data_IF_776153727985
#
_entry.id   IF_776153727985
#
_cell.length_a   1.000
_cell.length_b   1.000
_cell.length_c   1.000
_cell.angle_alpha   90.00
_cell.angle_beta   90.00
_cell.angle_gamma   90.00
#
_symmetry.space_group_name_H-M   'P 1'
#
loop_
_entity.id
_entity.type
_entity.pdbx_description
1 polymer ?
#
# COMPACT_ATOMS: atom_id res chain seq x y z
N UNK A 1 -43.98 4.33 29.90
CA UNK A 1 -43.66 2.88 30.07
C UNK A 1 -43.29 2.54 28.70
N UNK A 2 -41.69 2.30 28.80
CA UNK A 2 -40.71 2.41 27.46
C UNK A 2 -39.60 1.67 28.09
N UNK A 3 -38.71 1.51 29.11
CA UNK A 3 -37.89 0.86 29.98
C UNK A 3 -37.83 -0.81 29.51
N UNK A 4 -39.32 -1.44 29.15
CA UNK A 4 -38.99 -3.40 29.42
C UNK A 4 -38.85 -4.23 28.34
N UNK A 5 -38.96 -3.79 27.30
CA UNK A 5 -38.92 -3.84 25.71
C UNK A 5 -37.44 -4.38 25.53
N UNK A 6 -36.52 -3.59 25.70
CA UNK A 6 -34.92 -3.40 24.87
C UNK A 6 -34.47 -4.47 25.84
N UNK A 7 -34.67 -4.81 26.91
CA UNK A 7 -33.95 -5.88 27.38
C UNK A 7 -34.18 -7.66 27.06
N UNK A 8 -35.15 -7.70 26.63
CA UNK A 8 -35.91 -9.26 26.34
C UNK A 8 -35.30 -9.70 24.57
N UNK A 9 -34.50 -8.69 23.89
CA UNK A 9 -34.11 -8.85 23.01
C UNK A 9 -32.85 -8.79 22.88
N UNK A 10 -31.82 -8.26 23.94
CA UNK A 10 -30.37 -8.77 23.82
C UNK A 10 -30.15 -10.53 24.30
N UNK A 11 -30.61 -10.60 25.22
CA UNK A 11 -30.53 -11.87 25.98
C UNK A 11 -30.71 -12.95 24.54
N UNK A 12 -31.36 -13.12 23.69
CA UNK A 12 -32.18 -13.45 22.99
C UNK A 12 -30.87 -14.56 21.98
N UNK A 13 -29.81 -13.22 21.94
CA UNK A 13 -28.41 -13.27 20.70
C UNK A 13 -27.28 -13.99 20.99
N UNK A 14 -27.48 -13.99 22.55
CA UNK A 14 -26.48 -14.90 23.13
C UNK A 14 -26.23 -16.21 23.32
N UNK A 15 -27.51 -16.75 22.79
CA UNK A 15 -27.19 -18.91 23.22
C UNK A 15 -27.75 -19.20 21.75
N UNK A 16 -26.85 -19.02 20.80
CA UNK A 16 -26.84 -19.15 19.30
C UNK A 16 -25.68 -19.82 18.99
N UNK A 17 -25.00 -19.59 19.92
CA UNK A 17 -23.09 -20.23 19.89
C UNK A 17 -22.89 -21.35 19.50
N UNK A 18 -24.02 -22.27 19.66
CA UNK A 18 -23.25 -23.66 19.71
C UNK A 18 -23.97 -24.08 18.27
N UNK A 19 -23.07 -24.32 17.22
CA UNK A 19 -22.89 -25.85 16.13
C UNK A 19 -22.45 -24.77 14.92
N UNK A 20 -20.55 -24.63 14.97
CA UNK A 20 -20.19 -25.12 14.40
C UNK A 20 -19.36 -26.53 13.86
N UNK A 21 -20.05 -27.51 13.38
CA UNK A 21 -19.56 -28.96 12.83
C UNK A 21 -19.06 -28.69 11.94
N UNK A 22 -17.62 -28.81 11.87
CA UNK A 22 -16.37 -28.63 10.88
C UNK A 22 -16.62 -30.30 9.54
N UNK A 23 -17.28 -30.33 8.50
CA UNK A 23 -17.10 -30.96 7.60
C UNK A 23 -16.02 -31.32 7.09
N UNK A 24 -15.34 -32.30 7.54
CA UNK A 24 -14.08 -32.37 6.78
C UNK A 24 -14.85 -33.72 5.95
N UNK A 25 -14.71 -33.04 4.68
CA UNK A 25 -14.38 -34.45 3.59
C UNK A 25 -13.15 -34.77 3.38
N UNK A 26 -13.23 -36.01 3.51
CA UNK A 26 -11.94 -36.50 2.67
C UNK A 26 -11.87 -36.92 1.41
N UNK A 27 -10.50 -36.79 0.88
CA UNK A 27 -10.30 -36.77 -0.57
C UNK A 27 -10.58 -37.88 -1.51
N UNK A 28 -10.66 -37.39 -2.99
CA UNK A 28 -10.92 -38.50 -4.03
C UNK A 28 -9.78 -37.68 -4.69
N UNK A 29 -8.87 -38.10 -4.92
CA UNK A 29 -7.64 -37.93 -6.50
C UNK A 29 -8.48 -38.22 -7.24
N UNK A 30 -8.51 -37.23 -8.48
CA UNK A 30 -8.80 -37.48 -9.87
C UNK A 30 -7.74 -36.61 -11.14
N UNK A 31 -6.70 -37.21 -10.99
CA UNK A 31 -5.83 -36.99 -11.95
C UNK A 31 -6.24 -36.40 -13.29
N UNK A 32 -6.15 -35.27 -13.61
CA UNK A 32 -6.28 -34.79 -15.23
C UNK A 32 -5.48 -33.86 -15.61
N UNK A 33 -4.86 -34.67 -16.53
CA UNK A 33 -3.57 -34.32 -16.96
C UNK A 33 -3.89 -33.74 -18.41
N UNK A 34 -3.29 -32.51 -17.46
CA UNK A 34 -3.14 -30.99 -18.82
C UNK A 34 -1.81 -31.04 -19.22
N UNK A 35 -1.29 -31.02 -20.29
CA UNK A 35 0.86 -30.72 -20.88
C UNK A 35 -0.15 -29.45 -20.83
N UNK A 36 0.90 -29.20 -19.49
CA UNK A 36 1.52 -27.32 -19.14
C UNK A 36 3.00 -27.53 -20.31
N UNK A 37 2.74 -26.76 -21.26
CA UNK A 37 3.74 -25.99 -21.88
C UNK A 37 4.70 -25.33 -21.27
N UNK A 38 5.86 -26.14 -20.56
CA UNK A 38 6.68 -25.44 -20.34
C UNK A 38 7.47 -24.56 -21.07
N UNK A 39 6.87 -22.94 -20.05
CA UNK A 39 7.26 -21.48 -20.38
C UNK A 39 8.39 -21.21 -19.58
N UNK A 40 9.17 -21.80 -19.95
CA UNK A 40 10.77 -21.19 -19.11
C UNK A 40 10.67 -19.41 -18.70
N UNK A 41 10.07 -19.18 -17.36
CA UNK A 41 9.60 -17.91 -16.91
C UNK A 41 11.43 -17.82 -16.53
N UNK A 42 12.13 -17.34 -17.35
CA UNK A 42 13.08 -16.66 -16.83
C UNK A 42 13.02 -15.56 -16.09
N UNK A 43 13.60 -15.26 -14.80
CA UNK A 43 13.55 -14.61 -13.78
C UNK A 43 14.71 -13.96 -13.47
N UNK A 44 14.73 -12.62 -14.34
CA UNK A 44 16.21 -11.90 -13.80
C UNK A 44 16.35 -11.39 -12.86
N UNK A 45 15.31 -11.39 -12.12
CA UNK A 45 15.35 -10.80 -10.45
C UNK A 45 15.87 -11.73 -9.41
N UNK A 46 16.32 -13.16 -10.22
CA UNK A 46 17.00 -13.92 -9.21
C UNK A 46 18.71 -14.25 -9.33
N UNK A 47 19.10 -13.78 -10.22
CA UNK A 47 20.32 -14.04 -10.56
C UNK A 47 21.02 -12.61 -10.06
N UNK A 48 20.16 -11.37 -9.97
CA UNK A 48 21.14 -10.34 -9.42
C UNK A 48 20.87 -10.27 -7.64
N UNK A 49 20.14 -11.25 -7.40
CA UNK A 49 20.26 -11.46 -5.81
C UNK A 49 21.38 -12.21 -4.78
N UNK A 50 21.02 -12.83 -5.88
CA UNK A 50 22.95 -14.13 -5.81
C UNK A 50 24.31 -13.29 -5.64
N UNK A 51 24.24 -12.36 -6.16
CA UNK A 51 25.81 -11.77 -6.71
C UNK A 51 25.82 -10.95 -5.61
N UNK A 52 25.02 -10.13 -4.67
CA UNK A 52 25.28 -8.75 -4.22
C UNK A 52 25.40 -8.96 -2.71
N UNK A 53 25.96 -10.60 -1.93
CA UNK A 53 25.69 -10.67 -1.15
C UNK A 53 27.08 -10.84 -0.33
N UNK A 54 28.39 -10.95 -1.04
CA UNK A 54 29.51 -11.03 -0.51
C UNK A 54 30.78 -10.08 -1.16
N UNK A 55 30.42 -8.58 -1.11
CA UNK A 55 31.57 -7.16 -0.93
C UNK A 55 31.67 -6.74 0.31
N UNK A 56 32.62 -7.05 1.14
CA UNK A 56 32.80 -5.50 2.04
C UNK A 56 32.53 -4.59 1.34
N UNK A 57 32.03 -3.23 2.02
CA UNK A 57 31.87 -2.06 1.46
C UNK A 57 32.83 -1.53 0.54
N UNK A 58 33.19 -1.44 -0.48
CA UNK A 58 33.78 -0.36 -1.74
C UNK A 58 34.16 1.10 -0.73
N UNK A 59 35.13 1.47 0.01
CA UNK A 59 35.75 2.75 0.13
C UNK A 59 35.29 3.93 -0.90
N UNK A 60 34.40 3.68 -1.64
CA UNK A 60 33.67 4.88 -2.32
C UNK A 60 34.66 5.84 -1.69
N UNK A 61 35.55 6.69 -2.21
CA UNK A 61 35.76 8.09 -1.84
C UNK A 61 34.89 9.04 -2.06
N UNK A 62 33.86 9.18 -0.87
CA UNK A 62 33.03 9.66 -0.41
C UNK A 62 33.81 11.26 0.07
N UNK A 63 33.30 12.18 -0.91
CA UNK A 63 34.22 13.27 -0.48
C UNK A 63 33.74 13.89 1.42
N UNK A 64 34.87 13.93 1.65
CA UNK A 64 34.58 13.54 3.32
C UNK A 64 34.23 14.74 4.03
N UNK A 65 34.60 16.26 3.67
CA UNK A 65 34.77 17.27 3.51
C UNK A 65 33.39 17.93 3.21
N UNK A 66 32.38 17.21 1.71
CA UNK A 66 31.01 17.64 1.69
C UNK A 66 30.40 17.01 2.67
N UNK A 67 29.96 15.12 2.90
CA UNK A 67 29.51 14.61 4.01
C UNK A 67 29.45 14.93 5.30
N UNK A 68 30.61 15.73 5.28
CA UNK A 68 30.72 16.51 6.97
C UNK A 68 29.88 17.85 6.94
N UNK A 69 29.67 18.81 6.09
CA UNK A 69 29.36 19.87 5.35
C UNK A 69 27.62 19.71 5.84
N UNK A 70 27.25 18.69 5.11
CA UNK A 70 25.92 17.91 5.23
C UNK A 70 25.21 17.42 6.24
N UNK A 71 25.85 17.03 7.45
CA UNK A 71 26.10 16.82 8.75
C UNK A 71 25.70 17.58 9.57
N UNK A 72 26.63 18.84 9.66
CA UNK A 72 26.19 20.33 10.31
C UNK A 72 25.23 20.66 10.37
N UNK A 73 24.50 21.56 11.61
CA UNK A 73 23.32 22.18 11.80
C UNK A 73 23.59 23.05 11.25
N UNK A 74 21.91 23.13 10.43
CA UNK A 74 21.86 24.66 9.82
C UNK A 74 21.80 25.82 10.60
N UNK A 75 22.04 26.99 10.21
CA UNK A 75 21.97 28.26 10.92
C UNK A 75 20.82 28.58 11.58
N UNK A 76 19.44 27.95 11.78
CA UNK A 76 18.23 27.76 12.21
C UNK A 76 18.45 27.38 13.89
N UNK A 77 19.41 26.29 13.76
CA UNK A 77 19.56 25.43 14.89
C UNK A 77 20.25 26.41 16.31
N UNK A 78 21.28 27.13 15.59
CA UNK A 78 22.05 27.88 16.47
C UNK A 78 21.47 29.26 17.16
N UNK A 79 20.33 29.86 15.58
CA UNK A 79 20.05 30.72 16.63
C UNK A 79 18.28 30.68 17.47
N UNK A 80 18.11 29.33 17.23
CA UNK A 80 16.53 29.35 17.95
C UNK A 80 17.40 28.27 19.35
N UNK A 81 18.42 27.39 19.18
CA UNK A 81 18.71 26.66 20.31
C UNK A 81 19.32 27.71 21.67
N UNK A 82 18.70 27.67 22.79
CA UNK A 82 19.12 28.52 23.78
C UNK A 82 20.44 28.56 24.26
N UNK A 83 21.43 29.78 24.35
CA UNK A 83 22.95 29.49 24.64
C UNK A 83 23.38 28.03 25.32
N UNK A 84 22.53 27.90 26.44
CA UNK A 84 23.00 26.88 27.38
C UNK A 84 23.91 25.10 26.59
N UNK A 85 23.01 25.43 25.49
CA UNK A 85 22.93 24.34 24.10
C UNK A 85 23.76 24.33 23.43
N UNK A 86 24.29 25.61 23.25
CA UNK A 86 25.74 25.77 22.45
C UNK A 86 26.70 25.18 22.65
N UNK A 87 27.14 25.13 24.23
CA UNK A 87 27.80 24.25 24.59
C UNK A 87 28.23 22.46 24.00
N UNK A 88 27.08 21.96 24.62
CA UNK A 88 26.46 20.33 24.19
C UNK A 88 26.68 20.35 22.52
N UNK A 89 26.24 22.01 21.94
CA UNK A 89 25.96 21.42 20.50
C UNK A 89 27.35 21.10 20.16
N UNK A 90 28.46 22.01 20.07
CA UNK A 90 29.82 21.94 19.45
C UNK A 90 30.68 20.59 20.46
N UNK A 91 30.04 20.03 21.56
CA UNK A 91 30.59 18.97 21.66
C UNK A 91 30.45 17.85 21.17
N UNK A 92 28.68 17.53 20.50
CA UNK A 92 28.36 16.52 19.27
C UNK A 92 28.84 16.65 18.30
N UNK A 93 28.93 17.95 17.48
CA UNK A 93 29.91 18.23 16.37
C UNK A 93 31.04 17.86 16.19
N UNK A 94 32.18 17.72 17.70
CA UNK A 94 33.19 16.72 17.38
C UNK A 94 32.75 15.58 17.76
N UNK A 95 31.74 15.28 18.58
CA UNK A 95 31.69 13.12 18.50
C UNK A 95 31.47 13.09 16.96
N UNK A 96 30.31 14.08 16.24
CA UNK A 96 29.91 13.82 14.62
C UNK A 96 31.28 13.52 14.09
N UNK A 97 31.87 14.59 13.60
CA UNK A 97 33.73 14.56 13.40
C UNK A 97 34.36 13.44 13.24
N UNK A 98 34.35 12.58 14.70
CA UNK A 98 34.64 11.35 14.63
C UNK A 98 33.40 10.31 14.54
N UNK A 99 32.76 10.72 14.44
CA UNK A 99 31.68 9.38 13.79
C UNK A 99 31.79 9.69 12.69
N UNK A 100 31.50 10.45 11.61
CA UNK A 100 32.01 10.38 10.50
C UNK A 100 32.93 9.80 9.62
N UNK A 101 34.00 9.88 10.63
CA UNK A 101 35.45 9.32 10.60
C UNK A 101 35.47 7.92 10.43
N UNK A 102 35.34 7.21 11.69
CA UNK A 102 35.26 5.77 12.19
C UNK A 102 33.72 5.08 12.06
N UNK A 103 32.70 5.47 11.63
CA UNK A 103 31.37 4.85 11.64
C UNK A 103 31.06 4.09 10.51
N UNK A 104 30.51 3.01 10.86
CA UNK A 104 29.87 2.00 9.49
C UNK A 104 28.99 2.51 8.68
N UNK A 105 28.34 3.47 9.42
CA UNK A 105 26.68 3.80 8.96
C UNK A 105 27.18 5.04 9.40
N UNK A 106 27.37 6.24 8.59
CA UNK A 106 27.05 7.32 8.67
C UNK A 106 25.84 8.01 7.53
N UNK A 107 24.93 8.98 8.22
CA UNK A 107 23.41 9.57 7.56
C UNK A 107 24.78 10.33 6.36
N UNK A 108 23.43 10.71 5.48
CA UNK A 108 24.37 11.06 3.94
C UNK A 108 23.82 12.32 4.48
N UNK A 109 22.85 13.23 5.42
CA UNK A 109 22.35 14.69 6.36
C UNK A 109 21.83 14.26 6.93
N UNK A 110 21.38 15.34 7.98
CA UNK A 110 20.85 15.88 9.41
C UNK A 110 19.82 17.22 9.04
N UNK A 111 18.80 16.41 10.11
CA UNK A 111 17.00 17.32 9.64
C UNK A 111 17.17 18.29 10.57
N UNK A 112 16.58 19.50 10.92
CA UNK A 112 17.17 20.46 11.79
C UNK A 112 15.94 20.08 13.13
N UNK A 113 15.07 19.26 12.87
CA UNK A 113 14.43 18.07 14.04
C UNK A 113 15.44 16.43 14.75
N UNK A 114 16.07 15.94 13.84
CA UNK A 114 16.78 15.19 14.06
C UNK A 114 18.04 16.05 15.10
N UNK A 115 18.46 16.90 14.97
CA UNK A 115 19.56 17.73 15.99
C UNK A 115 18.65 18.68 17.01
N UNK A 116 17.79 19.02 16.98
CA UNK A 116 16.60 19.23 18.50
C UNK A 116 16.31 17.70 19.02
N UNK A 117 16.15 16.45 18.38
CA UNK A 117 16.26 15.20 19.09
C UNK A 117 17.41 15.01 19.63
N UNK A 118 18.52 15.33 19.29
CA UNK A 118 20.01 14.99 19.70
C UNK A 118 20.66 16.06 20.75
N UNK A 119 20.04 17.17 20.75
CA UNK A 119 20.21 17.98 21.96
C UNK A 119 19.19 18.05 23.30
N UNK A 120 17.74 17.48 22.89
CA UNK A 120 16.89 17.12 24.13
C UNK A 120 16.68 16.10 24.83
N UNK A 121 16.87 14.59 23.84
CA UNK A 121 16.76 13.23 24.10
C UNK A 121 17.79 12.58 24.47
N UNK A 122 18.74 12.84 23.60
CA UNK A 122 20.36 12.14 23.38
C UNK A 122 21.21 12.39 24.56
N UNK A 123 21.38 11.98 26.15
CA UNK A 123 21.95 12.68 26.83
C UNK A 123 23.64 11.76 26.73
N UNK A 124 23.60 10.26 26.54
CA UNK A 124 24.89 9.72 26.34
C UNK A 124 25.20 9.93 25.14
N UNK A 125 26.38 9.56 24.68
CA UNK A 125 27.21 9.20 23.39
C UNK A 125 26.57 8.19 22.74
N UNK A 126 26.67 6.91 23.56
CA UNK A 126 25.85 5.56 22.70
C UNK A 126 24.59 5.88 22.51
N UNK A 127 23.79 6.42 23.47
CA UNK A 127 22.42 6.82 22.73
C UNK A 127 22.46 7.77 21.56
N UNK A 128 23.31 8.62 21.23
CA UNK A 128 23.31 9.51 19.70
C UNK A 128 24.05 8.57 18.74
N UNK A 129 25.15 7.32 19.13
CA UNK A 129 25.43 6.67 18.14
C UNK A 129 24.50 6.02 17.43
N UNK A 130 23.57 5.35 18.51
CA UNK A 130 22.46 4.58 18.24
C UNK A 130 21.65 5.09 17.23
N UNK A 131 21.18 6.66 17.45
CA UNK A 131 20.54 7.38 16.69
C UNK A 131 20.71 7.38 15.43
N UNK A 132 22.32 7.64 15.00
CA UNK A 132 22.45 8.18 13.93
C UNK A 132 22.79 6.78 13.27
N UNK A 133 23.43 5.61 14.28
CA UNK A 133 23.08 4.37 12.70
C UNK A 133 21.45 4.07 12.60
N UNK A 134 20.66 4.18 12.95
CA UNK A 134 19.44 4.44 12.81
C UNK A 134 18.63 5.49 11.70
N UNK A 135 19.43 6.44 11.40
CA UNK A 135 19.07 7.56 10.68
C UNK A 135 20.01 7.44 9.67
N UNK A 136 21.04 6.53 9.38
CA UNK A 136 21.96 6.46 8.25
C UNK A 136 21.08 5.02 7.75
N UNK A 137 21.02 3.57 8.50
CA UNK A 137 20.11 2.75 8.02
C UNK A 137 18.82 3.16 7.14
N UNK A 138 17.71 4.10 7.54
CA UNK A 138 16.71 4.67 7.26
C UNK A 138 16.48 5.05 6.14
N UNK A 139 17.17 6.29 5.90
CA UNK A 139 17.65 7.07 4.98
C UNK A 139 18.42 5.86 3.19
N UNK A 140 19.37 4.85 4.02
CA UNK A 140 19.38 4.01 2.58
C UNK A 140 18.52 3.01 2.29
N UNK A 141 17.82 2.84 3.44
CA UNK A 141 16.37 1.94 2.41
C UNK A 141 15.34 2.97 1.89
N UNK A 142 15.53 4.40 2.21
CA UNK A 142 14.26 5.32 1.35
C UNK A 142 15.09 5.58 -0.21
N UNK A 143 16.44 5.53 0.08
CA UNK A 143 17.05 5.78 -1.13
C UNK A 143 16.96 4.50 -2.20
N UNK A 144 17.45 3.16 -1.59
CA UNK A 144 17.07 2.17 -2.70
C UNK A 144 15.76 1.77 -2.84
N UNK A 145 14.03 2.47 -2.39
CA UNK A 145 12.74 2.43 -2.83
C UNK A 145 12.77 3.08 -3.67
N UNK A 146 13.54 4.32 -3.66
CA UNK A 146 12.91 5.54 -4.62
C UNK A 146 14.10 4.85 -5.62
N UNK A 147 15.28 4.21 -5.48
CA UNK A 147 15.67 4.08 -7.18
C UNK A 147 14.48 2.86 -7.67
N UNK A 148 14.30 2.23 -6.75
CA UNK A 148 13.44 0.56 -7.58
C UNK A 148 12.32 1.68 -7.75
N UNK A 149 11.68 2.16 -7.53
CA UNK A 149 9.97 3.21 -8.32
C UNK A 149 10.89 4.06 -9.44
N UNK A 150 11.94 4.54 -9.10
CA UNK A 150 12.38 5.35 -10.45
C UNK A 150 12.69 4.25 -11.82
N UNK A 151 13.43 3.47 -11.33
CA UNK A 151 14.04 2.15 -12.42
C UNK A 151 12.76 1.38 -13.12
N UNK A 152 11.85 1.46 -11.36
CA UNK A 152 10.35 0.45 -12.73
C UNK A 152 9.68 1.28 -13.37
N UNK A 153 9.43 3.30 -13.25
CA UNK A 153 8.76 4.10 -13.91
C UNK A 153 9.49 4.09 -15.37
N UNK A 154 11.16 4.18 -15.14
CA UNK A 154 11.65 4.29 -16.34
C UNK A 154 11.50 2.99 -17.45
N UNK A 155 11.60 1.85 -16.75
CA UNK A 155 11.49 0.60 -17.75
C UNK A 155 9.62 0.40 -18.05
N UNK A 156 8.73 1.00 -17.33
CA UNK A 156 7.62 1.30 -17.98
C UNK A 156 7.61 2.48 -18.83
N UNK A 157 8.25 3.72 -18.64
CA UNK A 157 8.26 4.59 -20.14
C UNK A 157 8.98 3.85 -21.13
N UNK A 158 9.61 3.53 -20.90
CA UNK A 158 10.21 3.16 -22.17
C UNK A 158 9.81 2.03 -23.17
N UNK A 159 9.22 0.69 -22.23
CA UNK A 159 8.11 -0.25 -22.72
C UNK A 159 6.72 0.36 -23.54
N UNK A 160 6.32 1.76 -23.02
CA UNK A 160 5.00 2.33 -23.80
C UNK A 160 5.53 2.81 -24.37
N UNK A 161 7.13 3.69 -24.88
CA UNK A 161 7.38 4.31 -25.77
C UNK A 161 7.79 2.86 -27.21
N UNK A 162 8.38 2.10 -27.10
CA UNK A 162 8.41 1.09 -27.44
C UNK A 162 6.74 0.20 -28.39
N UNK A 163 5.97 0.42 -27.77
CA UNK A 163 4.48 0.13 -28.01
C UNK A 163 3.81 1.14 -28.52
N UNK A 164 4.10 2.50 -28.82
CA UNK A 164 3.52 3.56 -28.89
C UNK A 164 4.81 3.44 -30.05
N UNK A 165 5.64 3.05 -30.46
CA UNK A 165 6.44 2.64 -31.85
C UNK A 165 5.87 1.81 -33.07
N UNK A 166 5.35 1.01 -31.91
CA UNK A 166 4.67 -0.20 -33.13
C UNK A 166 3.67 0.45 -33.47
N UNK A 167 2.67 0.93 -32.95
CA UNK A 167 1.22 1.78 -33.40
C UNK A 167 1.43 2.35 -34.09
N UNK A 168 2.58 3.36 -34.03
CA UNK A 168 2.84 4.10 -35.42
C UNK A 168 2.91 3.61 -36.48
N UNK A 169 3.55 2.68 -36.46
CA UNK A 169 4.22 1.89 -37.76
C UNK A 169 2.38 1.38 -38.35
N UNK A 170 1.31 1.11 -37.59
CA UNK A 170 0.07 0.30 -37.73
C UNK A 170 0.35 -1.10 -37.08
N UNK A 171 0.94 -1.39 -36.72
CA UNK A 171 0.69 -2.40 -35.84
C UNK A 171 0.35 -2.82 -34.51
N UNK A 172 0.21 -3.78 -33.71
CA UNK A 172 -0.88 -3.65 -32.77
C UNK A 172 0.02 -3.51 -30.86
N UNK A 173 -0.11 -2.11 -31.16
CA UNK A 173 0.82 -1.74 -29.40
C UNK A 173 -0.30 -1.48 -28.97
N UNK A 174 0.21 -1.87 -27.39
CA UNK A 174 -0.76 -2.11 -26.45
C UNK A 174 -0.64 -1.24 -25.30
N UNK A 175 -0.97 -0.18 -25.09
CA UNK A 175 -0.93 0.74 -23.75
C UNK A 175 -2.21 1.71 -23.65
N UNK A 176 -1.90 2.71 -22.36
CA UNK A 176 -2.63 4.06 -22.36
C UNK A 176 -2.59 4.73 -23.73
N UNK A 177 -3.86 5.40 -24.03
CA UNK A 177 -3.32 5.95 -25.48
C UNK A 177 -3.36 4.90 -26.54
N UNK A 178 -3.41 3.86 -26.54
CA UNK A 178 -2.83 2.53 -27.50
C UNK A 178 -4.44 1.67 -27.55
N UNK A 179 -3.90 0.98 -28.63
CA UNK A 179 -4.62 -0.43 -28.01
C UNK A 179 -5.18 -1.02 -26.77
N UNK A 180 -6.25 -0.75 -26.32
CA UNK A 180 -6.38 -1.31 -25.00
C UNK A 180 -6.89 -2.85 -24.64
N UNK A 181 -6.76 -3.65 -24.56
CA UNK A 181 -7.10 -4.80 -24.08
C UNK A 181 -8.51 -4.75 -23.33
N UNK A 182 -9.72 -5.18 -23.56
CA UNK A 182 -10.94 -5.06 -22.89
C UNK A 182 -10.68 -5.93 -22.10
N UNK A 183 -9.97 -6.25 -20.79
CA UNK A 183 -9.41 -7.15 -20.08
C UNK A 183 -12.05 -7.29 -19.65
N UNK A 184 -11.99 -8.93 -19.33
CA UNK A 184 -13.52 -9.62 -19.05
C UNK A 184 -13.99 -8.14 -18.18
N UNK A 185 -14.48 -7.67 -17.61
CA UNK A 185 -14.98 -7.02 -16.95
C UNK A 185 -16.01 -7.35 -15.83
N UNK A 186 -15.88 -8.96 -15.80
CA UNK A 186 -15.89 -9.92 -14.73
C UNK A 186 -14.91 -10.66 -14.04
N UNK A 187 -13.73 -10.12 -14.74
CA UNK A 187 -12.25 -11.15 -14.30
C UNK A 187 -11.94 -10.57 -12.94
N UNK A 188 -12.69 -9.52 -12.39
CA UNK A 188 -12.38 -8.95 -11.35
C UNK A 188 -13.79 -8.81 -10.44
N UNK A 189 -14.13 -9.75 -9.92
CA UNK A 189 -15.34 -9.89 -9.25
C UNK A 189 -14.85 -8.90 -7.57
N UNK A 190 -13.82 -9.02 -7.23
CA UNK A 190 -13.13 -8.20 -5.62
C UNK A 190 -13.34 -6.78 -6.01
N UNK A 191 -13.14 -6.03 -7.77
CA UNK A 191 -13.24 -4.76 -7.68
C UNK A 191 -14.95 -3.95 -8.02
N UNK A 192 -15.43 -4.93 -8.90
CA UNK A 192 -17.01 -4.93 -9.08
C UNK A 192 -17.80 -4.38 -7.35
N UNK A 193 -17.01 -6.21 -6.32
CA UNK A 193 -18.06 -5.46 -5.50
C UNK A 193 -17.75 -4.75 -4.52
N UNK A 194 -16.73 -3.82 -4.84
CA UNK A 194 -16.09 -3.13 -3.86
C UNK A 194 -16.39 -1.80 -4.48
N UNK A 195 -16.52 -1.33 -5.93
CA UNK A 195 -17.56 -0.36 -6.79
C UNK A 195 -19.06 -0.26 -6.35
N UNK A 196 -19.62 -1.55 -6.20
CA UNK A 196 -20.60 -1.76 -5.77
C UNK A 196 -21.15 -1.59 -4.43
N UNK A 197 -20.04 -1.83 -3.42
CA UNK A 197 -20.34 -1.83 -2.29
C UNK A 197 -20.39 0.35 -2.07
N UNK A 198 -19.50 0.45 -2.52
CA UNK A 198 -19.10 2.29 -2.63
C UNK A 198 -20.44 2.94 -2.79
N UNK A 199 -20.89 2.67 -4.10
CA UNK A 199 -22.26 2.93 -4.23
C UNK A 199 -23.01 2.98 -3.15
N UNK A 200 -24.06 1.85 -2.62
CA UNK A 200 -25.19 1.81 -1.58
C UNK A 200 -24.49 2.10 -0.37
N UNK A 201 -22.75 2.47 0.07
CA UNK A 201 -22.69 2.79 1.05
C UNK A 201 -22.84 4.89 0.76
N UNK A 202 -22.49 5.15 -0.72
CA UNK A 202 -22.65 6.52 -0.77
C UNK A 202 -24.25 6.56 -0.79
N UNK A 203 -25.11 5.79 -1.46
CA UNK A 203 -26.52 5.63 -1.41
C UNK A 203 -26.98 6.27 -0.03
N UNK A 204 -26.48 5.51 0.63
CA UNK A 204 -26.69 5.18 2.13
C UNK A 204 -26.90 6.43 3.04
N UNK A 205 -25.39 7.15 3.08
CA UNK A 205 -25.06 8.82 3.15
C UNK A 205 -26.08 9.75 2.76
N UNK A 206 -26.57 9.98 1.47
CA UNK A 206 -27.43 11.03 0.73
C UNK A 206 -29.00 11.16 1.55
N UNK A 207 -29.42 10.15 2.37
CA UNK A 207 -30.96 10.25 2.52
C UNK A 207 -32.20 9.76 1.26
N UNK A 208 -31.38 10.51 0.18
CA UNK A 208 -31.87 10.29 -1.22
C UNK A 208 -31.63 8.67 -1.59
N UNK A 209 -32.29 8.01 -1.24
CA UNK A 209 -33.09 6.67 -1.35
C UNK A 209 -33.42 6.90 -2.96
N UNK A 210 -33.36 6.10 -3.87
CA UNK A 210 -34.26 6.14 -5.15
C UNK A 210 -35.14 5.10 -4.75
N UNK A 211 -36.44 5.75 -4.64
CA UNK A 211 -38.12 5.17 -4.19
C UNK A 211 -38.26 4.86 -5.51
N UNK A 212 -38.52 3.03 -5.94
CA UNK A 212 -39.30 2.75 -6.81
C UNK A 212 -40.49 2.85 -6.26
N UNK A 213 -41.73 3.51 -6.85
CA UNK A 213 -43.01 3.15 -6.47
C UNK A 213 -43.46 1.91 -7.68
N UNK A 214 -44.41 0.95 -7.46
CA UNK A 214 -44.86 0.40 -7.97
C UNK A 214 -46.25 0.52 -8.05
N UNK A 215 -47.14 0.68 -8.85
CA UNK A 215 -48.50 0.85 -9.23
C UNK A 215 -49.36 -0.19 -9.22
N UNK A 216 -49.67 -0.72 -9.15
CA UNK A 216 -50.55 -2.05 -8.59
C UNK A 216 -52.35 -1.80 -8.63
N UNK A 217 -52.37 -0.61 -8.82
CA UNK A 217 -54.10 -0.36 -8.65
C UNK A 217 -55.08 -1.32 -9.70
N UNK A 218 -54.57 -1.33 -10.60
CA UNK A 218 -55.08 -2.59 -11.76
C UNK A 218 -55.05 -3.95 -11.39
N UNK A 219 -54.36 -4.51 -10.72
CA UNK A 219 -53.20 -5.76 -10.50
C UNK A 219 -55.30 -6.59 -10.30
N UNK A 220 -55.80 -6.52 -9.08
CA UNK A 220 -57.12 -7.20 -9.50
C UNK A 220 -57.93 -7.22 -10.81
N UNK A 221 -57.88 -6.37 -11.43
CA UNK A 221 -58.65 -6.34 -12.77
C UNK A 221 -58.41 -7.70 -14.16
N UNK A 222 -56.88 -7.79 -13.48
CA UNK A 222 -56.32 -8.78 -14.63
C UNK A 222 -56.24 -9.80 -14.73
N UNK A 223 -56.07 -10.94 -15.64
CA UNK A 223 -55.90 -12.16 -15.45
C UNK A 223 -55.45 -12.95 -14.87
N UNK A 224 -55.65 -13.57 -13.90
CA UNK A 224 -55.04 -14.72 -12.90
C UNK A 224 -53.57 -15.26 -13.39
N UNK A 225 -53.29 -15.06 -14.98
CA UNK A 225 -51.95 -15.59 -15.40
C UNK A 225 -51.35 -14.26 -15.39
N UNK A 226 -51.88 -13.28 -15.67
CA UNK A 226 -50.69 -12.00 -15.77
C UNK A 226 -50.65 -11.59 -14.05
N UNK A 227 -51.30 -11.94 -13.46
CA UNK A 227 -50.85 -11.67 -11.72
C UNK A 227 -49.58 -12.57 -11.48
N UNK A 228 -50.18 -13.59 -11.59
CA UNK A 228 -49.15 -15.05 -11.43
C UNK A 228 -47.49 -14.37 -12.24
N UNK A 229 -47.62 -14.39 -13.07
CA UNK A 229 -46.59 -13.31 -14.07
C UNK A 229 -45.72 -12.28 -13.73
N UNK A 230 -46.72 -11.15 -12.92
CA UNK A 230 -45.98 -10.13 -12.60
C UNK A 230 -45.65 -10.48 -11.51
N UNK A 231 -46.12 -10.99 -10.18
CA UNK A 231 -45.98 -11.92 -8.81
C UNK A 231 -44.78 -11.70 -9.03
N UNK A 232 -43.74 -12.99 -10.17
CA UNK A 232 -43.02 -13.67 -10.17
C UNK A 232 -41.77 -12.73 -11.04
N UNK A 233 -42.38 -11.83 -11.50
CA UNK A 233 -41.12 -10.49 -12.17
C UNK A 233 -40.85 -9.59 -10.79
N UNK A 234 -41.90 -9.34 -9.91
CA UNK A 234 -42.09 -8.77 -8.50
C UNK A 234 -40.29 -9.24 -7.91
N UNK A 235 -41.02 -10.24 -7.86
CA UNK A 235 -39.54 -11.27 -7.27
C UNK A 235 -38.16 -11.07 -7.30
N UNK A 236 -38.03 -10.53 -9.02
CA UNK A 236 -36.97 -10.74 -9.65
C UNK A 236 -36.79 -9.20 -9.16
N UNK A 237 -37.42 -8.34 -8.94
CA UNK A 237 -36.82 -7.02 -8.70
C UNK A 237 -36.46 -6.63 -7.55
N UNK A 238 -37.09 -7.79 -6.09
CA UNK A 238 -36.51 -7.87 -4.91
C UNK A 238 -34.94 -8.46 -4.90
N UNK A 239 -34.76 -9.19 -5.53
CA UNK A 239 -33.68 -10.13 -5.33
C UNK A 239 -32.42 -9.90 -5.96
#
# INVERSE_FOLDING_TARGET
MLPQVLARTAVRCARNLETFRVVVTQGSARASSTIVAQESSYNPDAEMIAHEQSLPPQLQETDYEKQLEALKPSENVWKLAPFKHHKKMRDIINELEIYAYMGTYVPQSLSDDDWYRMLNTTETVGDRVSFLEYLAIKQRRQEKDRQRKSSRQEKFLTQLEQERAKFMRGEMGYGPDLYQLVHNPLRNRKKVHVAQGARMVAAMRCEERPKIALDLQYMFKEKQRVQAELGNQMQYVIS
#
